data_IF_852747410171
#
_entry.id   IF_852747410171
#
_cell.length_a   1.000
_cell.length_b   1.000
_cell.length_c   1.000
_cell.angle_alpha   90.00
_cell.angle_beta   90.00
_cell.angle_gamma   90.00
#
_symmetry.space_group_name_H-M   'P 1'
#
loop_
_entity.id
_entity.type
_entity.pdbx_description
1 polymer ?
#
# COMPACT_ATOMS: atom_id res chain seq x y z
N UNK A 1 11.90 -31.89 7.59
CA UNK A 1 10.89 -32.39 8.10
C UNK A 1 10.45 -31.93 9.36
N UNK A 2 9.31 -30.61 9.19
CA UNK A 2 8.85 -29.78 10.16
C UNK A 2 8.23 -30.56 10.96
N UNK A 3 8.76 -31.06 12.53
CA UNK A 3 7.97 -31.59 13.40
C UNK A 3 6.32 -30.85 13.67
N UNK A 4 5.56 -31.13 13.25
CA UNK A 4 3.73 -30.76 13.46
C UNK A 4 3.94 -30.69 15.11
N UNK A 5 4.47 -29.59 15.48
CA UNK A 5 3.87 -28.99 16.73
C UNK A 5 2.81 -29.04 17.08
N UNK A 6 2.41 -30.10 18.88
CA UNK A 6 1.07 -29.97 18.68
C UNK A 6 0.51 -29.12 19.76
N UNK A 7 -0.26 -28.06 19.26
CA UNK A 7 -0.63 -26.86 19.92
C UNK A 7 -1.44 -26.91 20.76
N UNK A 8 -0.80 -26.25 22.06
CA UNK A 8 -1.57 -26.11 23.41
C UNK A 8 -2.75 -25.21 23.58
N UNK A 9 -3.66 -25.59 23.58
CA UNK A 9 -4.85 -25.13 22.94
C UNK A 9 -5.64 -24.17 24.39
N UNK A 10 -4.54 -24.54 25.46
CA UNK A 10 -4.56 -23.41 27.41
C UNK A 10 -3.70 -22.18 27.23
N UNK A 11 -2.88 -22.08 25.82
CA UNK A 11 -1.90 -20.77 25.61
C UNK A 11 -1.70 -20.15 24.81
N UNK A 12 -1.17 -19.10 24.42
CA UNK A 12 -1.45 -17.75 23.29
C UNK A 12 -0.21 -18.17 22.93
N UNK A 13 -0.41 -18.33 21.48
CA UNK A 13 0.57 -18.17 20.22
C UNK A 13 1.93 -17.91 20.69
N UNK A 14 3.01 -18.13 20.62
CA UNK A 14 4.55 -17.70 21.17
C UNK A 14 5.52 -16.54 19.92
N UNK A 15 4.90 -16.87 18.73
CA UNK A 15 5.27 -16.71 17.51
C UNK A 15 3.62 -15.52 16.64
N UNK A 16 2.94 -14.93 17.34
CA UNK A 16 2.40 -13.52 16.38
C UNK A 16 2.90 -12.43 16.19
N UNK A 17 2.32 -11.74 15.43
CA UNK A 17 2.74 -10.88 15.14
C UNK A 17 1.95 -9.67 15.97
N UNK A 18 3.50 -8.85 16.45
CA UNK A 18 2.99 -7.76 17.24
C UNK A 18 1.56 -6.68 16.51
N UNK A 19 1.57 -5.69 16.87
CA UNK A 19 0.60 -4.57 16.62
C UNK A 19 1.61 -3.71 14.79
N UNK A 20 2.82 -3.55 15.51
CA UNK A 20 3.37 -2.35 14.50
C UNK A 20 3.67 -3.11 13.26
N UNK A 21 4.36 -4.71 13.82
CA UNK A 21 4.80 -5.63 12.58
C UNK A 21 3.74 -6.00 11.43
N UNK A 22 2.26 -6.04 12.21
CA UNK A 22 0.87 -6.25 11.35
C UNK A 22 0.76 -5.04 10.63
N UNK A 23 0.82 -3.84 11.22
CA UNK A 23 0.60 -2.77 10.23
C UNK A 23 1.71 -2.07 9.46
N UNK A 24 2.99 -2.64 9.43
CA UNK A 24 4.30 -2.33 8.63
C UNK A 24 4.05 -3.26 7.18
N UNK A 25 3.83 -4.82 7.87
CA UNK A 25 3.53 -5.50 6.80
C UNK A 25 2.40 -5.26 5.57
N UNK A 26 0.72 -4.34 6.42
CA UNK A 26 -0.10 -4.17 5.44
C UNK A 26 0.26 -3.11 4.72
N UNK A 27 1.48 -2.34 4.90
CA UNK A 27 1.99 -0.73 4.08
C UNK A 27 2.55 -1.57 3.28
N UNK A 28 3.50 -2.63 3.53
CA UNK A 28 4.08 -3.20 2.73
C UNK A 28 3.69 -4.19 1.44
N UNK A 29 2.48 -4.28 1.53
CA UNK A 29 1.84 -5.51 0.73
C UNK A 29 0.69 -4.47 -0.07
N UNK A 30 0.53 -3.43 0.72
CA UNK A 30 -0.28 -2.01 -0.38
C UNK A 30 0.86 -1.87 -0.95
N UNK A 31 1.96 -1.52 -0.68
CA UNK A 31 2.58 -0.90 -2.01
C UNK A 31 2.95 -1.88 -3.42
N UNK A 32 2.64 -3.51 -3.08
CA UNK A 32 2.57 -4.20 -4.16
C UNK A 32 1.59 -3.77 -5.08
N UNK A 33 0.42 -2.90 -4.67
CA UNK A 33 -0.61 -2.89 -5.54
C UNK A 33 -0.22 -1.58 -6.86
N UNK A 34 1.14 -1.05 -6.36
CA UNK A 34 1.99 -0.12 -7.14
C UNK A 34 2.27 -0.67 -8.55
N UNK A 35 1.84 0.32 -9.50
CA UNK A 35 2.07 -0.05 -11.10
C UNK A 35 3.25 0.85 -11.76
N UNK A 36 4.10 1.65 -10.71
CA UNK A 36 5.29 2.40 -10.84
C UNK A 36 6.24 1.34 -10.99
N UNK A 37 7.00 1.17 -12.18
CA UNK A 37 7.92 0.44 -12.33
C UNK A 37 9.37 0.81 -11.50
N UNK A 38 9.66 1.97 -11.08
CA UNK A 38 10.83 2.60 -10.28
C UNK A 38 10.52 2.67 -8.74
N UNK A 39 9.30 2.61 -8.31
CA UNK A 39 9.33 2.99 -6.65
C UNK A 39 7.82 2.62 -6.20
N UNK A 40 7.86 1.53 -5.33
CA UNK A 40 6.42 0.73 -4.80
C UNK A 40 6.71 1.50 -3.41
N UNK A 41 5.68 2.15 -2.99
CA UNK A 41 5.47 2.90 -1.71
C UNK A 41 4.14 2.56 -0.94
N UNK A 42 3.82 2.16 -0.13
CA UNK A 42 2.64 1.94 0.98
C UNK A 42 2.42 2.75 2.13
N UNK A 43 1.27 2.79 2.39
CA UNK A 43 1.27 3.44 3.57
C UNK A 43 -0.22 2.76 4.50
N UNK A 44 -0.14 2.86 5.88
CA UNK A 44 -1.18 2.82 6.57
C UNK A 44 -1.36 3.35 7.63
N UNK A 45 -2.97 3.62 7.84
CA UNK A 45 -3.11 5.08 8.43
C UNK A 45 -3.97 3.97 9.93
N UNK A 46 -3.59 4.17 11.25
CA UNK A 46 -4.30 3.55 12.08
C UNK A 46 -4.16 4.35 13.16
N UNK A 47 -5.45 4.20 13.98
CA UNK A 47 -6.09 4.94 15.39
C UNK A 47 -5.14 4.32 16.42
N UNK A 48 -5.87 5.14 17.49
CA UNK A 48 -6.00 4.84 18.73
C UNK A 48 -5.90 3.20 19.48
N UNK A 49 -6.76 2.87 18.94
CA UNK A 49 -7.48 1.75 19.14
C UNK A 49 -7.32 0.27 18.28
N UNK A 50 -5.88 0.79 17.21
CA UNK A 50 -5.20 0.04 16.66
C UNK A 50 -6.29 -0.89 15.29
N UNK A 51 -7.20 0.45 14.78
CA UNK A 51 -7.98 -0.37 13.31
C UNK A 51 -7.27 0.74 12.91
N UNK A 52 -7.43 0.04 11.91
CA UNK A 52 -7.12 1.02 10.23
C UNK A 52 -8.00 1.44 9.94
N UNK A 53 -7.77 2.74 10.15
CA UNK A 53 -8.66 3.95 8.96
C UNK A 53 -8.22 4.02 7.61
N UNK A 54 -6.97 4.02 7.21
CA UNK A 54 -7.01 4.18 5.31
C UNK A 54 -5.66 3.27 5.31
N UNK A 55 -5.67 2.79 4.26
CA UNK A 55 -4.24 1.88 3.11
C UNK A 55 -4.24 3.11 1.97
N UNK A 56 -2.76 2.92 1.38
CA UNK A 56 -2.88 3.87 0.31
C UNK A 56 -1.36 3.19 -0.50
N UNK A 57 -1.21 3.48 -1.73
CA UNK A 57 0.24 3.16 -1.93
C UNK A 57 0.17 4.26 -3.25
N UNK A 58 1.23 4.30 -3.78
CA UNK A 58 1.39 5.59 -4.64
C UNK A 58 1.32 5.00 -6.50
N UNK A 59 0.34 5.73 -7.06
CA UNK A 59 -0.16 5.71 -8.42
C UNK A 59 -0.65 6.35 -9.01
N UNK A 60 -1.13 6.41 -10.33
CA UNK A 60 -1.84 7.20 -10.70
C UNK A 60 -3.20 7.77 -10.55
N UNK A 61 -3.54 8.70 -10.69
CA UNK A 61 -4.77 9.37 -10.30
C UNK A 61 -6.39 8.51 -10.99
N UNK A 62 -6.86 8.19 -10.52
CA UNK A 62 -8.18 7.45 -10.40
C UNK A 62 -9.15 7.90 -11.93
N UNK A 63 -9.45 7.85 -13.31
CA UNK A 63 -9.28 8.07 -14.03
C UNK A 63 -8.79 8.17 -15.35
N UNK A 64 -7.23 8.39 -15.33
CA UNK A 64 -6.09 8.31 -15.95
C UNK A 64 -6.05 6.84 -16.21
N UNK A 65 -6.07 7.04 -17.63
CA UNK A 65 -6.19 4.72 -18.27
C UNK A 65 -4.58 4.92 -18.32
N UNK A 66 -3.86 4.04 -17.49
CA UNK A 66 -2.46 3.25 -18.26
C UNK A 66 -2.21 2.93 -19.03
N UNK A 67 -3.20 3.03 -19.79
CA UNK A 67 -1.82 2.79 -21.41
C UNK A 67 -1.77 4.09 -22.00
N UNK A 68 -2.61 5.19 -21.67
CA UNK A 68 -2.56 6.38 -22.37
C UNK A 68 -1.40 7.50 -21.73
N UNK A 69 -0.60 7.13 -20.80
CA UNK A 69 0.31 8.08 -20.24
C UNK A 69 1.80 7.14 -19.97
N UNK A 70 2.50 7.12 -21.40
CA UNK A 70 3.74 6.54 -20.92
C UNK A 70 4.07 6.66 -19.73
N UNK A 71 4.76 5.73 -18.86
CA UNK A 71 5.39 5.17 -18.09
C UNK A 71 7.12 5.84 -18.07
N UNK A 72 7.61 6.44 -19.45
CA UNK A 72 8.62 6.46 -20.11
C UNK A 72 8.97 7.91 -20.07
N UNK A 73 10.60 7.96 -18.72
CA UNK A 73 11.41 8.88 -18.31
C UNK A 73 11.70 10.07 -19.94
N UNK A 74 11.03 9.82 -20.90
CA UNK A 74 11.99 10.78 -22.22
C UNK A 74 10.81 11.95 -22.94
N UNK A 75 10.32 12.65 -22.23
CA UNK A 75 9.45 13.66 -22.59
C UNK A 75 10.62 14.69 -22.55
N UNK A 76 10.55 15.89 -23.45
CA UNK A 76 11.52 16.78 -23.52
C UNK A 76 10.64 17.76 -22.76
N UNK A 77 9.97 17.66 -21.77
CA UNK A 77 9.25 18.89 -21.56
C UNK A 77 8.86 18.41 -19.95
N UNK A 78 9.64 19.62 -19.53
CA UNK A 78 9.76 19.89 -18.12
C UNK A 78 8.29 20.02 -17.42
N UNK A 79 7.25 20.23 -18.15
CA UNK A 79 5.96 20.02 -17.79
C UNK A 79 5.15 18.62 -17.69
N UNK A 80 5.87 17.62 -18.44
CA UNK A 80 5.38 16.26 -18.43
C UNK A 80 6.34 15.30 -18.35
N UNK A 81 7.81 16.24 -17.26
CA UNK A 81 8.41 15.06 -16.26
C UNK A 81 7.80 15.13 -15.21
N UNK A 82 7.76 13.94 -14.74
CA UNK A 82 6.53 13.37 -13.65
C UNK A 82 7.45 13.42 -12.58
N UNK A 83 7.74 14.82 -12.18
CA UNK A 83 8.18 14.66 -10.75
C UNK A 83 7.48 15.79 -9.49
N UNK A 84 5.82 16.71 -10.24
CA UNK A 84 5.56 17.37 -9.64
C UNK A 84 4.29 17.06 -9.43
N UNK A 85 3.94 15.73 -9.84
CA UNK A 85 1.81 14.61 -9.90
C UNK A 85 1.97 13.96 -9.04
N UNK A 86 3.11 12.87 -8.74
CA UNK A 86 3.24 11.52 -8.70
C UNK A 86 3.25 10.23 -7.85
N UNK A 87 2.68 11.22 -6.29
CA UNK A 87 2.85 10.80 -5.05
C UNK A 87 1.87 11.21 -3.98
N UNK A 88 0.90 11.43 -4.62
CA UNK A 88 -0.39 11.40 -3.11
C UNK A 88 -0.65 10.04 -3.12
N UNK A 89 0.04 9.22 -2.10
CA UNK A 89 -0.17 8.26 -1.32
C UNK A 89 -2.15 8.35 -1.83
N UNK A 90 -2.72 7.38 -2.40
CA UNK A 90 -3.95 7.04 -3.01
C UNK A 90 -4.69 6.77 -1.98
N UNK A 91 -4.78 7.61 -0.84
CA UNK A 91 -5.57 7.20 0.20
C UNK A 91 -7.11 7.07 0.80
N UNK A 92 -7.41 7.58 -0.60
CA UNK A 92 -8.92 7.74 -0.71
C UNK A 92 -9.53 7.00 -1.78
N UNK A 93 -9.77 6.09 -2.08
CA UNK A 93 -10.93 5.62 -2.70
C UNK A 93 -11.93 4.68 -3.13
N UNK A 94 -12.35 4.45 -1.62
CA UNK A 94 -13.38 3.60 -1.05
C UNK A 94 -14.39 4.45 -0.04
N UNK A 95 -13.91 5.31 0.40
CA UNK A 95 -15.03 6.46 1.40
C UNK A 95 -15.27 7.22 0.51
N UNK A 96 -15.98 7.48 -0.48
CA UNK A 96 -16.35 8.05 -1.17
C UNK A 96 -17.63 7.58 -2.36
N UNK A 97 -18.15 6.11 -2.28
CA UNK A 97 -18.70 5.36 -2.90
C UNK A 97 -20.26 4.96 -1.80
N UNK A 98 -20.33 5.98 -0.95
CA UNK A 98 -21.77 5.91 -0.18
C UNK A 98 -21.93 7.25 -0.06
N UNK A 99 -22.93 7.97 -1.26
CA UNK A 99 -24.03 8.61 -0.88
C UNK A 99 -24.92 8.48 -2.39
#
# INVERSE_FOLDING_TARGET
MDKKQNRDINRKRQRYLTWDQYFMAVALVSAERSKDPVTQVGACIVNTDNRIVGIGYNGMPNGCSDDDMPWGKNSKDILNTKKLYGSIIQLLHSLTLEH
#
